data_IF_103733882842
#
_entry.id   IF_103733882842
#
_cell.length_a   1.000
_cell.length_b   1.000
_cell.length_c   1.000
_cell.angle_alpha   90.00
_cell.angle_beta   90.00
_cell.angle_gamma   90.00
#
_symmetry.space_group_name_H-M   'P 1'
#
loop_
_entity.id
_entity.type
_entity.pdbx_description
1 polymer ?
#
# COMPACT_ATOMS: atom_id res chain seq x y z
N UNK A 1 -12.41 0.12 -20.20
CA UNK A 1 -13.40 -0.16 -19.37
C UNK A 1 -12.94 -0.09 -17.75
N UNK A 2 -11.45 0.14 -17.53
CA UNK A 2 -10.80 0.30 -16.26
C UNK A 2 -11.05 1.79 -15.62
N UNK A 3 -10.57 2.75 -16.65
CA UNK A 3 -11.27 4.37 -16.29
C UNK A 3 -12.42 4.43 -15.77
N UNK A 4 -13.39 3.99 -16.01
CA UNK A 4 -14.64 4.01 -15.80
C UNK A 4 -15.05 3.53 -13.71
N UNK A 5 -14.71 2.72 -13.65
CA UNK A 5 -14.28 1.95 -12.35
C UNK A 5 -13.54 2.80 -11.48
N UNK A 6 -11.86 3.27 -12.46
CA UNK A 6 -11.03 3.99 -11.21
C UNK A 6 -11.96 5.28 -10.76
N UNK A 7 -12.74 6.05 -11.91
CA UNK A 7 -13.60 7.28 -11.72
C UNK A 7 -14.56 6.90 -10.42
N UNK A 8 -15.25 5.92 -10.89
CA UNK A 8 -16.52 4.73 -9.75
C UNK A 8 -15.45 5.65 -7.68
N UNK A 9 -14.33 4.29 -8.16
CA UNK A 9 -13.79 4.39 -6.93
C UNK A 9 -12.98 5.89 -6.33
N UNK A 10 -12.87 6.34 -7.14
CA UNK A 10 -12.07 7.80 -6.77
C UNK A 10 -13.70 8.90 -6.18
N UNK A 11 -14.66 8.60 -6.75
CA UNK A 11 -15.75 9.23 -6.68
C UNK A 11 -16.25 8.58 -5.20
N UNK A 12 -16.15 7.67 -4.86
CA UNK A 12 -16.71 7.13 -3.23
C UNK A 12 -15.88 7.55 -2.36
N UNK A 13 -14.34 7.29 -2.54
CA UNK A 13 -13.71 7.71 -1.31
C UNK A 13 -13.69 9.67 -1.41
N UNK A 14 -13.85 9.75 -2.42
CA UNK A 14 -14.21 11.67 -2.51
C UNK A 14 -15.35 12.45 -1.63
N UNK A 15 -16.08 11.18 -1.69
CA UNK A 15 -17.47 11.43 -0.82
C UNK A 15 -17.52 10.59 0.66
N UNK A 16 -16.37 10.44 0.90
CA UNK A 16 -16.39 9.61 2.21
C UNK A 16 -17.53 8.66 2.84
N UNK A 17 -17.67 7.81 1.35
CA UNK A 17 -18.10 6.72 1.44
C UNK A 17 -17.19 5.48 2.42
N UNK A 18 -15.96 5.31 1.73
CA UNK A 18 -15.34 4.65 1.97
C UNK A 18 -13.59 5.69 2.60
N UNK A 19 -12.66 5.29 3.47
CA UNK A 19 -11.74 5.97 3.02
C UNK A 19 -10.27 5.20 2.20
N UNK A 20 -10.58 3.73 2.17
CA UNK A 20 -9.22 3.54 1.52
C UNK A 20 -10.02 2.64 0.37
N UNK A 21 -10.37 2.27 -1.15
CA UNK A 21 -10.08 1.38 -1.52
C UNK A 21 -8.89 0.89 -2.51
N UNK A 22 -9.43 -0.64 -2.99
CA UNK A 22 -8.33 -1.38 -3.37
C UNK A 22 -8.66 -1.27 -5.38
N UNK A 23 -7.28 -0.40 -5.92
CA UNK A 23 -7.95 -0.58 -7.12
C UNK A 23 -7.36 -1.58 -7.76
N UNK A 24 -6.59 -2.19 -7.77
CA UNK A 24 -5.99 -3.59 -8.01
C UNK A 24 -5.41 -4.47 -7.33
N UNK A 25 -5.78 -5.78 -7.20
CA UNK A 25 -5.06 -6.67 -6.41
C UNK A 25 -4.32 -7.97 -7.32
N UNK A 26 -3.27 -8.90 -7.06
CA UNK A 26 -3.27 -9.67 -7.91
C UNK A 26 -3.29 -10.80 -7.87
N UNK A 27 -4.51 -11.25 -7.03
CA UNK A 27 -5.10 -11.99 -7.06
C UNK A 27 -6.41 -11.76 -5.48
N UNK A 28 -7.73 -12.61 -5.35
CA UNK A 28 -8.45 -12.65 -4.73
C UNK A 28 -8.49 -12.84 -3.23
N UNK A 29 -7.16 -13.30 -2.73
CA UNK A 29 -6.55 -13.31 -1.33
C UNK A 29 -5.96 -12.54 -0.80
N UNK A 30 -5.19 -11.58 -2.02
CA UNK A 30 -4.66 -10.18 -1.26
C UNK A 30 -5.03 -9.98 0.09
N UNK A 31 -4.13 -9.76 1.23
CA UNK A 31 -2.72 -9.89 1.19
C UNK A 31 -1.86 -10.91 1.42
N UNK A 32 -2.97 -11.79 1.52
CA UNK A 32 -2.60 -13.49 1.94
C UNK A 32 -1.77 -14.10 0.68
N UNK A 33 -0.51 -14.62 0.67
CA UNK A 33 -0.02 -15.50 -0.37
C UNK A 33 -0.38 -16.59 -1.27
N UNK A 34 -0.81 -16.94 -2.31
CA UNK A 34 -1.53 -18.26 -2.59
C UNK A 34 -0.83 -19.11 -2.56
N UNK A 35 -1.41 -19.83 -1.92
CA UNK A 35 -1.10 -21.24 -0.98
C UNK A 35 -0.65 -22.42 -2.23
N UNK A 36 0.78 -21.60 -2.83
CA UNK A 36 1.77 -22.70 -3.72
C UNK A 36 1.97 -23.92 -3.27
N UNK A 37 1.24 -24.95 -3.97
CA UNK A 37 1.03 -26.60 -2.96
C UNK A 37 2.54 -27.24 -2.87
N UNK A 38 2.25 -27.93 -1.79
CA UNK A 38 3.32 -28.72 -1.48
C UNK A 38 3.68 -28.40 -0.02
N UNK A 39 3.30 -27.16 0.35
CA UNK A 39 3.50 -26.56 2.18
C UNK A 39 2.25 -26.39 2.36
N UNK A 40 1.44 -26.69 3.22
CA UNK A 40 0.48 -25.96 3.79
C UNK A 40 1.18 -25.20 5.10
N UNK A 41 1.88 -23.84 4.38
CA UNK A 41 2.36 -22.85 5.02
C UNK A 41 1.33 -22.04 5.68
N UNK A 42 1.89 -21.93 6.94
CA UNK A 42 1.44 -21.35 8.10
C UNK A 42 1.19 -19.86 7.67
N UNK A 43 -0.03 -19.35 7.35
CA UNK A 43 -0.07 -18.04 7.17
C UNK A 43 0.46 -17.08 8.67
N UNK A 44 0.74 -15.96 7.98
CA UNK A 44 1.99 -15.92 8.98
C UNK A 44 0.95 -14.78 10.58
N UNK A 45 2.16 -15.07 11.91
CA UNK A 45 1.22 -14.74 12.67
C UNK A 45 1.32 -13.16 12.57
N UNK A 46 2.42 -12.79 11.92
CA UNK A 46 2.75 -11.03 11.54
C UNK A 46 2.72 -10.64 10.66
N UNK A 47 1.31 -9.97 9.70
CA UNK A 47 1.73 -9.87 7.96
C UNK A 47 2.15 -8.51 7.77
N UNK A 48 3.99 -8.75 7.20
CA UNK A 48 4.56 -7.57 7.04
C UNK A 48 4.03 -6.92 5.14
N UNK A 49 3.77 -5.86 5.37
CA UNK A 49 3.34 -4.77 4.61
C UNK A 49 4.06 -4.05 4.40
N UNK A 50 4.81 -3.91 2.63
CA UNK A 50 5.64 -2.77 2.44
C UNK A 50 4.34 -1.95 1.33
N UNK A 51 4.92 -0.63 2.11
CA UNK A 51 3.40 0.84 1.62
C UNK A 51 4.31 1.73 0.65
N UNK A 52 4.52 2.06 -0.99
CA UNK A 52 4.90 2.98 -1.20
C UNK A 52 3.81 3.94 -1.30
N UNK A 53 4.12 5.57 -0.24
CA UNK A 53 3.15 6.02 -0.72
C UNK A 53 3.70 7.48 -1.33
N UNK A 54 2.90 8.08 -2.94
CA UNK A 54 3.82 8.54 -4.09
C UNK A 54 2.51 9.40 -4.50
N UNK A 55 3.07 10.52 -4.91
CA UNK A 55 1.78 11.07 -5.90
C UNK A 55 1.98 10.40 -6.96
N UNK A 56 3.11 9.57 -7.92
CA UNK A 56 3.19 8.63 -8.66
C UNK A 56 3.00 9.86 -10.11
N UNK A 57 3.47 10.68 -10.28
CA UNK A 57 3.11 11.83 -11.60
C UNK A 57 4.00 12.05 -11.83
N UNK A 58 4.52 11.60 -13.40
CA UNK A 58 4.37 9.96 -13.59
C UNK A 58 4.98 9.41 -12.04
N UNK A 59 5.07 7.98 -12.65
CA UNK A 59 5.81 7.37 -11.28
C UNK A 59 7.58 6.98 -12.30
N UNK A 60 8.83 6.32 -12.04
CA UNK A 60 9.93 6.06 -12.39
C UNK A 60 10.70 5.64 -12.08
N UNK A 61 11.71 4.73 -12.66
CA UNK A 61 12.48 3.86 -12.22
C UNK A 61 12.75 4.07 -10.65
N UNK A 62 12.77 5.16 -10.19
CA UNK A 62 13.38 5.12 -8.43
C UNK A 62 12.07 4.66 -7.53
N UNK A 63 11.13 5.02 -8.33
CA UNK A 63 9.62 4.22 -7.47
C UNK A 63 9.85 2.79 -7.59
N UNK A 64 10.03 2.43 -8.79
CA UNK A 64 10.24 1.05 -8.91
C UNK A 64 11.21 0.34 -8.08
N UNK A 65 12.17 1.23 -7.59
CA UNK A 65 13.70 0.70 -6.62
C UNK A 65 13.04 0.60 -5.37
N UNK A 66 12.46 1.56 -5.20
CA UNK A 66 12.18 1.75 -4.01
C UNK A 66 11.11 0.26 -3.54
N UNK A 67 10.01 0.34 -4.12
CA UNK A 67 9.16 -0.93 -3.88
C UNK A 67 9.37 -1.47 -4.46
N UNK A 68 10.52 -2.20 -4.93
CA UNK A 68 10.89 -3.65 -5.09
C UNK A 68 12.18 -4.07 -3.79
N UNK A 69 12.14 -2.96 -2.56
CA UNK A 69 12.85 -2.96 -1.38
C UNK A 69 12.95 -4.24 -1.03
N UNK A 70 13.66 -5.02 -0.33
CA UNK A 70 13.80 -6.62 0.60
C UNK A 70 13.30 -5.70 2.34
N UNK A 71 12.56 -6.73 2.72
CA UNK A 71 12.31 -6.39 4.11
C UNK A 71 13.85 -6.52 4.91
N UNK A 72 14.15 -5.76 6.02
CA UNK A 72 15.40 -5.48 6.55
C UNK A 72 15.13 -6.02 8.02
N UNK A 73 15.52 -7.16 8.48
CA UNK A 73 15.50 -7.97 9.73
C UNK A 73 16.49 -7.65 10.16
N UNK A 74 16.88 -6.91 11.75
CA UNK A 74 17.79 -6.87 12.11
C UNK A 74 17.73 -8.20 12.83
N UNK A 75 17.32 -9.25 13.04
CA UNK A 75 17.55 -10.02 14.18
C UNK A 75 18.01 -11.57 13.62
N UNK A 76 18.04 -11.18 11.60
CA UNK A 76 18.29 -12.99 10.91
C UNK A 76 19.54 -12.45 10.76
N UNK A 77 20.16 -14.06 10.67
CA UNK A 77 21.86 -13.51 10.33
C UNK A 77 21.80 -12.92 8.49
N UNK A 78 23.03 -12.74 8.20
CA UNK A 78 23.15 -11.70 7.61
C UNK A 78 22.79 -12.12 5.86
N UNK A 79 22.61 -13.82 5.80
CA UNK A 79 22.06 -14.67 4.69
C UNK A 79 20.50 -14.71 4.56
N UNK A 80 20.26 -14.39 5.18
CA UNK A 80 18.10 -14.84 4.94
C UNK A 80 17.30 -12.89 4.84
N UNK A 81 17.38 -12.78 3.92
CA UNK A 81 16.88 -11.50 3.84
C UNK A 81 15.51 -11.94 3.90
N UNK A 82 14.50 -11.73 4.41
CA UNK A 82 13.06 -12.13 4.82
C UNK A 82 12.53 -11.13 3.48
N UNK A 83 11.16 -11.64 2.20
CA UNK A 83 10.48 -10.50 1.70
C UNK A 83 9.34 -10.15 2.41
N UNK A 84 8.64 -9.15 2.03
CA UNK A 84 7.85 -8.59 2.54
C UNK A 84 6.90 -9.45 2.18
N UNK A 85 5.49 -9.91 2.84
CA UNK A 85 4.29 -11.04 2.87
C UNK A 85 3.44 -10.43 1.48
N UNK A 86 3.68 -9.08 1.35
CA UNK A 86 2.52 -8.07 0.38
C UNK A 86 3.36 -7.03 0.04
N UNK A 87 3.03 -6.42 -0.92
CA UNK A 87 2.92 -4.81 -0.99
C UNK A 87 1.99 -4.07 -1.59
N UNK A 88 2.23 -2.92 -1.44
CA UNK A 88 1.22 -1.75 -1.40
C UNK A 88 1.93 -0.46 -2.19
N UNK A 89 1.40 -0.15 -3.68
CA UNK A 89 1.53 1.02 -4.18
C UNK A 89 0.22 1.84 -3.86
N UNK A 90 0.67 2.82 -3.17
CA UNK A 90 -0.18 3.73 -2.28
C UNK A 90 -0.83 5.20 -2.78
N UNK A 91 -1.66 5.92 -3.49
CA UNK A 91 -2.13 6.98 -3.64
C UNK A 91 -2.91 7.74 -2.49
N UNK A 92 -2.49 9.10 -2.14
CA UNK A 92 -3.56 10.00 -1.23
C UNK A 92 -3.99 10.41 -2.14
N UNK A 93 -5.77 10.69 -2.23
CA UNK A 93 -6.18 11.61 -3.05
C UNK A 93 -6.71 13.18 -2.48
N UNK A 94 -6.07 12.98 -1.02
CA UNK A 94 -6.05 14.79 -0.49
C UNK A 94 -4.54 14.59 0.07
N UNK A 95 -3.60 15.02 -0.34
CA UNK A 95 -1.96 15.23 -0.33
C UNK A 95 -1.97 16.59 0.48
N UNK A 96 -1.54 16.70 1.58
CA UNK A 96 -1.23 17.79 2.61
C UNK A 96 -0.91 18.96 1.84
N UNK A 97 0.11 19.04 0.69
CA UNK A 97 0.93 19.87 0.47
C UNK A 97 0.71 20.18 -1.09
N UNK A 98 -0.41 19.83 -1.95
CA UNK A 98 0.03 19.32 -2.81
C UNK A 98 -1.25 19.50 -3.83
N UNK A 99 -1.84 20.75 -4.29
CA UNK A 99 -3.12 20.90 -5.70
C UNK A 99 -2.35 20.28 -6.96
N UNK A 100 -3.55 19.77 -7.63
CA UNK A 100 -3.06 19.37 -9.03
C UNK A 100 -2.60 20.54 -10.11
N UNK A 101 -1.62 20.57 -10.62
CA UNK A 101 -0.98 21.80 -11.30
C UNK A 101 -1.19 21.75 -12.91
N UNK A 102 -1.22 22.44 -14.11
CA UNK A 102 -1.58 22.68 -15.17
C UNK A 102 -0.36 21.56 -16.00
N UNK A 103 -0.58 20.44 -16.03
CA UNK A 103 -0.05 19.44 -16.33
C UNK A 103 0.61 18.58 -15.81
N UNK A 104 0.01 18.35 -14.87
CA UNK A 104 0.24 16.99 -13.76
C UNK A 104 -1.07 16.00 -14.49
N UNK A 105 -0.75 14.58 -14.36
CA UNK A 105 -1.77 13.62 -14.56
C UNK A 105 -2.88 13.76 -13.06
N UNK A 106 -4.13 13.31 -14.12
CA UNK A 106 -5.16 13.07 -13.11
C UNK A 106 -5.03 12.13 -12.22
N UNK A 107 -6.16 11.97 -11.30
CA UNK A 107 -6.02 10.59 -10.13
C UNK A 107 -5.63 9.00 -11.25
N UNK A 108 -6.49 9.51 -11.89
CA UNK A 108 -7.13 8.36 -12.93
C UNK A 108 -5.87 7.96 -13.48
N UNK A 109 -5.41 8.63 -14.53
CA UNK A 109 -3.46 8.21 -15.02
C UNK A 109 -3.06 8.11 -14.32
N UNK A 110 -2.90 8.58 -13.16
CA UNK A 110 -2.07 8.08 -11.86
C UNK A 110 -2.39 6.65 -11.56
N UNK A 111 -3.36 5.88 -11.48
CA UNK A 111 -3.71 4.86 -11.11
C UNK A 111 -3.02 3.99 -12.00
N UNK A 112 -3.64 3.88 -13.19
CA UNK A 112 -3.12 3.70 -14.64
C UNK A 112 -1.98 3.09 -14.99
N UNK A 113 -1.37 4.09 -14.28
CA UNK A 113 0.93 4.36 -14.25
C UNK A 113 1.03 3.39 -13.63
N UNK A 114 0.48 3.30 -11.84
CA UNK A 114 0.46 2.63 -10.53
C UNK A 114 0.14 1.04 -11.18
N UNK A 115 -0.94 0.64 -12.17
CA UNK A 115 -0.83 -0.44 -12.14
C UNK A 115 0.34 -1.13 -13.33
N UNK A 116 0.89 -0.42 -13.89
CA UNK A 116 1.90 -0.69 -14.96
C UNK A 116 3.42 -0.82 -14.01
N UNK A 117 3.12 0.05 -13.45
CA UNK A 117 4.68 0.14 -12.36
C UNK A 117 4.27 -1.56 -11.39
N UNK A 118 3.08 -1.33 -10.71
CA UNK A 118 2.94 -2.90 -10.18
C UNK A 118 3.42 -4.00 -10.90
N UNK A 119 3.06 -4.31 -12.28
CA UNK A 119 3.41 -5.33 -13.07
C UNK A 119 5.28 -5.28 -13.42
N UNK A 120 5.49 -4.22 -13.34
CA UNK A 120 7.25 -4.16 -13.66
C UNK A 120 7.91 -5.04 -12.25
N UNK A 121 7.01 -4.63 -10.97
CA UNK A 121 7.87 -5.33 -9.94
C UNK A 121 7.66 -6.89 -9.90
N UNK A 122 8.99 -7.39 -9.69
CA UNK A 122 9.24 -8.83 -9.23
C UNK A 122 8.22 -9.71 -8.31
N UNK A 123 7.75 -9.34 -7.72
CA UNK A 123 6.63 -10.04 -6.85
C UNK A 123 5.35 -9.73 -7.31
N UNK A 124 4.92 -10.75 -6.92
CA UNK A 124 3.24 -11.23 -7.41
C UNK A 124 2.62 -11.17 -6.68
N UNK A 125 2.91 -10.35 -5.71
CA UNK A 125 1.84 -9.82 -4.27
C UNK A 125 1.83 -8.42 -4.23
N UNK A 126 1.51 -7.79 -5.26
CA UNK A 126 1.56 -6.42 -5.56
C UNK A 126 0.76 -6.26 -5.32
N UNK A 127 0.10 -4.92 -4.96
CA UNK A 127 -1.65 -4.35 -4.89
C UNK A 127 -1.44 -2.53 -5.09
N UNK A 128 -2.42 -1.98 -5.75
CA UNK A 128 -2.94 -0.76 -5.97
C UNK A 128 -3.81 -0.03 -4.92
N UNK A 129 -3.22 0.82 -4.64
CA UNK A 129 -4.71 1.32 -3.69
C UNK A 129 -4.86 2.65 -3.53
N UNK A 130 -6.04 3.49 -3.48
CA UNK A 130 -6.21 4.93 -3.19
C UNK A 130 -6.59 5.00 -1.74
N UNK A 131 -6.49 6.48 -1.26
CA UNK A 131 -6.18 6.80 0.40
C UNK A 131 -7.09 8.11 0.29
N UNK A 132 -8.25 8.55 0.76
CA UNK A 132 -8.08 9.71 1.32
C UNK A 132 -7.29 10.17 3.30
N UNK A 133 -6.39 10.31 2.91
CA UNK A 133 -5.52 10.39 4.57
C UNK A 133 -4.47 11.17 4.02
N UNK A 134 -4.62 12.67 4.71
CA UNK A 134 -3.15 13.48 4.30
C UNK A 134 -1.90 13.08 5.32
N UNK A 135 -2.27 12.72 6.26
CA UNK A 135 -1.06 12.40 7.42
C UNK A 135 -0.70 11.26 7.39
N UNK A 136 0.53 10.66 7.63
CA UNK A 136 1.51 9.56 8.02
C UNK A 136 1.03 8.44 8.92
N UNK A 137 0.34 8.92 10.25
CA UNK A 137 -0.64 8.38 10.84
C UNK A 137 -1.41 8.42 11.18
N UNK A 138 -2.51 9.07 10.29
CA UNK A 138 -3.47 8.60 9.98
C UNK A 138 -3.62 7.37 8.58
N UNK A 139 -2.76 7.50 7.94
CA UNK A 139 -2.50 6.73 6.90
C UNK A 139 -2.80 5.22 7.22
N UNK A 140 -1.68 5.37 8.30
CA UNK A 140 -1.35 3.75 8.89
C UNK A 140 -2.64 3.44 9.70
N UNK A 141 -3.40 4.38 10.34
CA UNK A 141 -4.36 3.67 11.48
C UNK A 141 -5.29 3.33 10.33
N UNK A 142 -6.05 4.07 9.10
CA UNK A 142 -6.63 3.98 8.09
C UNK A 142 -7.15 2.32 7.36
N UNK A 143 -5.39 2.19 6.88
CA UNK A 143 -5.06 1.13 6.37
C UNK A 143 -5.04 -0.26 7.21
N UNK A 144 -4.51 -0.11 8.47
CA UNK A 144 -4.54 -1.36 9.53
C UNK A 144 -6.31 -1.88 9.86
N UNK A 145 -7.19 -0.40 9.92
CA UNK A 145 -8.64 -0.71 9.94
C UNK A 145 -8.89 -1.64 8.90
N UNK A 146 -9.00 -0.61 7.76
CA UNK A 146 -8.87 -1.48 6.60
C UNK A 146 -8.72 -2.94 6.09
N UNK A 147 -7.50 -3.43 5.95
CA UNK A 147 -6.89 -4.86 6.22
C UNK A 147 -7.43 -5.76 7.31
N UNK A 148 -7.99 -5.15 8.21
CA UNK A 148 -8.43 -6.09 9.50
C UNK A 148 -9.94 -6.15 8.68
N UNK A 149 -10.41 -5.65 8.51
CA UNK A 149 -12.27 -5.78 7.84
C UNK A 149 -11.91 -6.47 6.52
N UNK A 150 -10.64 -6.36 5.30
CA UNK A 150 -10.74 -7.04 4.40
C UNK A 150 -10.37 -8.56 4.68
N UNK A 151 -9.24 -8.63 5.65
CA UNK A 151 -9.08 -9.99 6.10
C UNK A 151 -9.82 -11.05 6.58
N UNK A 152 -10.59 -10.17 7.56
CA UNK A 152 -12.21 -11.21 7.85
C UNK A 152 -13.41 -11.14 6.54
N UNK A 153 -13.22 -10.42 5.70
CA UNK A 153 -13.74 -10.75 4.87
C UNK A 153 -13.68 -12.09 3.70
N UNK A 154 -12.21 -12.13 3.84
CA UNK A 154 -11.17 -13.09 3.04
C UNK A 154 -11.66 -14.80 3.81
N UNK A 155 -12.01 -14.53 5.15
CA UNK A 155 -12.16 -15.62 5.64
C UNK A 155 -13.20 -16.14 6.41
N UNK A 156 -14.24 -16.59 5.38
CA UNK A 156 -15.45 -17.36 4.73
C UNK A 156 -16.01 -18.49 6.13
N UNK A 157 -14.79 -18.68 6.77
CA UNK A 157 -15.00 -19.53 8.44
C UNK A 157 -14.34 -19.60 9.16
N UNK A 158 -14.59 -19.66 10.43
CA UNK A 158 -13.63 -19.66 11.79
C UNK A 158 -13.04 -21.18 11.84
N UNK A 159 -11.68 -21.58 12.17
CA UNK A 159 -11.73 -20.36 13.35
C UNK A 159 -10.22 -19.86 13.18
N UNK A 160 -10.00 -18.79 14.04
CA UNK A 160 -8.90 -17.97 14.07
C UNK A 160 -8.58 -17.39 12.83
N UNK A 161 -8.55 -16.14 12.24
CA UNK A 161 -7.55 -15.39 11.58
C UNK A 161 -6.13 -15.49 12.32
N UNK A 162 -5.61 -15.96 11.23
CA UNK A 162 -4.38 -17.07 11.54
C UNK A 162 -3.13 -15.77 11.83
N UNK A 163 -3.63 -14.37 11.13
CA UNK A 163 -2.95 -13.36 10.99
C UNK A 163 -2.90 -12.42 13.03
N UNK A 164 -2.28 -12.66 13.28
CA UNK A 164 -2.84 -11.86 14.96
C UNK A 164 -2.08 -10.63 15.06
N UNK A 165 -0.65 -10.00 14.11
CA UNK A 165 -0.65 -8.82 13.93
C UNK A 165 -0.30 -8.19 12.37
N UNK A 166 -0.74 -7.05 12.38
CA UNK A 166 -0.55 -6.21 10.87
C UNK A 166 0.97 -5.56 11.60
N UNK A 167 1.76 -5.54 10.32
CA UNK A 167 3.23 -4.43 9.91
C UNK A 167 3.19 -3.90 8.84
N UNK A 168 2.94 -2.50 9.08
CA UNK A 168 3.48 -1.61 7.77
C UNK A 168 4.68 -0.42 8.28
N UNK A 169 5.58 -1.05 7.00
CA UNK A 169 6.60 -0.72 6.65
C UNK A 169 6.57 0.58 5.28
N UNK A 170 6.72 1.85 6.10
CA UNK A 170 6.60 2.84 4.67
C UNK A 170 7.78 3.18 3.85
N UNK A 171 8.04 2.54 2.68
CA UNK A 171 9.01 3.09 2.28
C UNK A 171 9.05 4.45 1.69
N UNK A 172 10.27 5.25 1.65
CA UNK A 172 9.67 6.62 1.87
C UNK A 172 11.26 6.91 1.27
N UNK A 173 11.52 8.03 0.23
CA UNK A 173 12.77 8.62 -0.18
C UNK A 173 12.90 10.13 0.73
N UNK A 174 14.39 10.09 0.67
CA UNK A 174 15.03 10.97 2.06
C UNK A 174 14.44 12.05 1.93
N UNK A 175 13.89 12.82 0.82
CA UNK A 175 13.64 14.13 0.72
C UNK A 175 11.77 13.95 1.34
N UNK A 176 11.40 12.94 1.96
CA UNK A 176 9.86 12.75 2.23
C UNK A 176 10.18 12.77 3.91
N UNK A 177 11.72 12.03 3.87
CA UNK A 177 11.67 11.82 5.28
C UNK A 177 12.32 13.03 5.94
N UNK A 178 13.11 13.86 5.79
CA UNK A 178 13.29 15.36 5.68
C UNK A 178 12.13 15.80 6.29
N UNK A 179 11.22 16.05 5.22
CA UNK A 179 9.46 16.40 5.47
C UNK A 179 8.67 15.49 6.86
N UNK A 180 8.91 14.29 6.54
CA UNK A 180 7.90 14.08 7.77
C UNK A 180 8.63 14.19 9.20
N UNK A 181 10.04 14.83 9.19
CA UNK A 181 10.58 15.25 10.79
C UNK A 181 10.50 16.82 10.93
N UNK A 182 9.86 17.14 10.21
CA UNK A 182 9.66 18.39 9.80
C UNK A 182 8.90 19.33 11.07
N UNK A 183 9.29 20.49 11.87
CA UNK A 183 8.48 20.57 13.05
C UNK A 183 6.85 21.10 13.20
N UNK A 184 7.47 21.39 12.01
CA UNK A 184 5.66 22.31 11.42
C UNK A 184 4.82 21.37 11.21
N UNK A 185 4.98 20.03 11.31
CA UNK A 185 4.13 19.04 11.13
C UNK A 185 3.86 18.54 12.53
N UNK A 186 4.24 18.76 13.74
CA UNK A 186 4.27 18.23 15.01
C UNK A 186 3.93 19.84 15.80
N UNK A 187 2.69 19.50 16.20
CA UNK A 187 2.24 20.54 17.13
C UNK A 187 3.19 21.13 18.08
N UNK A 188 3.48 22.10 18.29
CA UNK A 188 4.33 22.88 19.65
C UNK A 188 3.77 22.18 20.71
N UNK A 189 4.92 21.36 21.45
CA UNK A 189 4.63 20.74 22.97
C UNK A 189 5.21 22.07 23.31
#
# INVERSE_FOLDING_TARGET
>A
MSSQIFEAQLREIQHGRSQVALIHTPHTSWPLQPKSGLNLAMTPSTLRISVLDSSFNPPTRAHLALASLPHYSQSAPSDSSSEYDARLLLLSVRNADKHLKLGDATHVQRMEMMLLLAHDIRDNNTAVAIIDEPTFVGKSTALIAFLRSHLLQLSLSPPASVVSSIELSFVQGFDTLERLLSPRYYDSV
#
